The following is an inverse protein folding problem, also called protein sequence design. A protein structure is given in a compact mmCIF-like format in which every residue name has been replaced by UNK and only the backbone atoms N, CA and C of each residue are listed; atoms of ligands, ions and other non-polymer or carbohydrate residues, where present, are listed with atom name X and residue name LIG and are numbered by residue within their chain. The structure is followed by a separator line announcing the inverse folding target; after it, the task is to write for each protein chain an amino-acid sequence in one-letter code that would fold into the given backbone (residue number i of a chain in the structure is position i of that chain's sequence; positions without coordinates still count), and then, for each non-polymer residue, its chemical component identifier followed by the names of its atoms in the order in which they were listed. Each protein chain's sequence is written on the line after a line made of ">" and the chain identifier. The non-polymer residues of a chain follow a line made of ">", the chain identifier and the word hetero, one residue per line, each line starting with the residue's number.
data_IF_793108427683
#
_entry.id   IF_793108427683
#
_cell.length_a   1.000
_cell.length_b   1.000
_cell.length_c   1.000
_cell.angle_alpha   90.00
_cell.angle_beta   90.00
_cell.angle_gamma   90.00
#
_symmetry.space_group_name_H-M   'P 1'
#
loop_
_entity.id
_entity.type
_entity.pdbx_description
1 polymer ?
#
# COMPACT_ATOMS: atom_id res chain seq x y z
N UNK A 1 -6.78 -6.97 -9.61
CA UNK A 1 -6.29 -6.18 -10.92
C UNK A 1 -6.27 -4.99 -10.32
N UNK A 2 -5.11 -3.90 -9.87
CA UNK A 2 -5.25 -2.92 -8.63
C UNK A 2 -5.09 -1.85 -9.79
N UNK A 3 -5.83 -2.05 -10.83
CA UNK A 3 -5.81 -0.90 -11.72
C UNK A 3 -6.16 1.01 -10.92
N UNK A 4 -7.20 0.73 -10.51
CA UNK A 4 -7.32 2.05 -9.52
C UNK A 4 -5.85 2.67 -8.90
N UNK A 5 -5.06 1.89 -8.35
CA UNK A 5 -3.89 1.94 -7.87
C UNK A 5 -2.94 2.08 -8.14
N UNK A 6 -2.48 1.88 -9.40
CA UNK A 6 -1.49 1.70 -10.61
C UNK A 6 -1.74 3.07 -11.80
N UNK A 7 0.05 3.85 -11.98
CA UNK A 7 -0.43 4.17 -13.23
C UNK A 7 -0.45 3.39 -14.31
N UNK A 8 -0.51 4.28 -16.04
CA UNK A 8 -0.15 3.32 -17.26
C UNK A 8 1.31 2.79 -17.08
N UNK A 9 2.49 2.55 -16.40
CA UNK A 9 3.09 2.24 -15.81
C UNK A 9 2.85 0.70 -15.32
N UNK A 10 2.06 0.90 -14.86
CA UNK A 10 1.70 -0.52 -13.43
C UNK A 10 2.12 -0.52 -12.06
N UNK A 11 3.06 0.77 -12.08
CA UNK A 11 3.55 0.72 -10.55
C UNK A 11 2.43 1.94 -9.73
N UNK A 12 2.66 1.53 -8.69
CA UNK A 12 1.39 2.42 -7.46
C UNK A 12 2.13 3.47 -8.17
N UNK A 13 0.54 4.21 -7.78
CA UNK A 13 0.77 5.98 -8.12
C UNK A 13 1.51 6.44 -6.67
N UNK A 14 2.08 7.74 -7.00
CA UNK A 14 2.77 8.64 -6.06
C UNK A 14 1.66 9.51 -4.78
N UNK A 15 0.70 9.43 -5.60
CA UNK A 15 -0.64 10.31 -4.95
C UNK A 15 -1.35 9.20 -4.52
N UNK A 16 -0.81 7.77 -3.90
CA UNK A 16 -1.44 6.69 -2.94
C UNK A 16 -1.29 7.34 -1.55
N UNK A 17 0.07 7.90 -1.52
CA UNK A 17 0.52 8.07 -0.27
C UNK A 17 -0.59 9.17 0.83
N UNK A 18 -2.04 9.62 0.25
CA UNK A 18 -2.86 10.55 0.50
C UNK A 18 -3.59 9.99 1.06
N UNK A 19 -4.03 9.13 0.27
CA UNK A 19 -5.38 8.14 0.41
C UNK A 19 -4.99 6.77 1.12
N UNK A 20 -5.51 7.60 2.38
CA UNK A 20 -5.14 6.43 3.75
C UNK A 20 -6.64 5.15 3.40
N UNK A 21 -7.40 5.64 3.08
CA UNK A 21 -8.65 4.45 3.04
C UNK A 21 -8.31 3.54 1.94
N UNK A 22 -7.91 4.04 0.37
CA UNK A 22 -6.96 3.37 0.02
C UNK A 22 -5.71 2.19 0.18
N UNK A 23 -5.02 2.99 1.19
CA UNK A 23 -3.99 2.30 1.83
C UNK A 23 -4.54 0.80 2.15
N UNK A 24 -5.28 1.70 3.20
CA UNK A 24 -6.09 0.44 4.02
C UNK A 24 -6.50 -0.60 3.58
N UNK A 25 -7.39 -0.75 2.05
CA UNK A 25 -8.39 -1.45 1.60
C UNK A 25 -6.96 -2.55 0.93
N UNK A 26 -5.83 -1.99 0.26
CA UNK A 26 -4.82 -2.39 -0.82
C UNK A 26 -4.02 -2.73 0.36
N UNK A 27 -3.59 -3.00 1.78
CA UNK A 27 -3.30 -3.90 2.85
C UNK A 27 -3.97 -5.21 3.13
N UNK A 28 -5.65 -4.92 3.18
CA UNK A 28 -6.56 -5.96 3.81
C UNK A 28 -6.67 -6.68 2.29
N UNK A 29 -6.32 -6.15 1.38
CA UNK A 29 -6.31 -7.00 0.32
C UNK A 29 -4.99 -8.29 -0.12
N UNK A 30 -3.81 -7.27 0.47
CA UNK A 30 -2.50 -8.33 0.14
C UNK A 30 -2.33 -8.92 1.07
N UNK A 31 -3.30 -8.95 2.27
CA UNK A 31 -3.33 -10.25 3.51
C UNK A 31 -4.74 -11.11 3.03
N UNK A 32 -4.98 -11.37 2.26
CA UNK A 32 -5.49 -11.96 1.50
C UNK A 32 -5.33 -13.00 -0.14
N UNK A 33 -4.07 -12.96 0.03
CA UNK A 33 -3.10 -14.06 -1.18
C UNK A 33 -3.38 -15.33 -0.24
N UNK A 34 -2.80 -15.89 -1.66
CA UNK A 34 -2.54 -17.50 -1.52
C UNK A 34 -1.12 -17.32 -1.96
N UNK A 35 -0.21 -17.85 -1.56
CA UNK A 35 0.69 -17.61 -1.93
C UNK A 35 1.65 -17.99 -3.46
N UNK A 36 2.07 -16.88 -3.47
CA UNK A 36 2.91 -16.78 -4.92
C UNK A 36 2.74 -15.37 -6.21
N UNK A 37 1.95 -14.96 -5.13
CA UNK A 37 1.63 -13.29 -6.14
C UNK A 37 2.34 -11.94 -5.55
N UNK A 38 3.60 -12.13 -5.95
CA UNK A 38 4.59 -11.24 -6.28
C UNK A 38 4.02 -9.51 -5.80
N UNK A 39 2.61 -9.26 -6.67
CA UNK A 39 2.52 -7.69 -6.50
C UNK A 39 2.09 -7.87 -5.20
N UNK A 40 1.54 -8.29 -4.79
CA UNK A 40 1.18 -8.19 -3.30
C UNK A 40 2.09 -7.65 -2.39
N UNK A 41 2.84 -9.03 -2.66
CA UNK A 41 4.15 -9.14 -1.47
C UNK A 41 4.58 -7.51 -1.69
N UNK A 42 4.72 -6.42 -2.57
CA UNK A 42 4.95 -5.52 -3.10
C UNK A 42 4.19 -4.44 -2.37
N UNK A 43 2.75 -4.52 -2.80
CA UNK A 43 1.82 -4.13 -2.10
C UNK A 43 1.85 -4.00 -0.18
N UNK A 44 2.41 -5.16 0.40
CA UNK A 44 2.79 -5.51 1.67
C UNK A 44 3.55 -4.73 2.13
N UNK A 45 5.06 -4.92 1.22
CA UNK A 45 6.03 -3.79 1.69
C UNK A 45 5.69 -2.15 1.57
N UNK A 46 5.03 -1.41 0.61
CA UNK A 46 4.70 -0.68 0.81
C UNK A 46 4.01 0.07 1.55
N UNK A 47 2.94 -0.69 1.76
CA UNK A 47 2.20 0.06 3.09
C UNK A 47 2.38 0.14 4.10
N UNK A 48 3.04 -0.91 4.96
CA UNK A 48 3.65 -1.15 5.87
C UNK A 48 4.70 -0.24 6.22
N UNK A 49 5.75 0.34 4.75
CA UNK A 49 6.62 1.07 5.23
C UNK A 49 5.57 2.24 5.48
N UNK A 50 4.66 3.14 4.83
CA UNK A 50 4.44 4.38 4.71
C UNK A 50 3.25 4.63 6.16
N UNK A 51 2.61 3.56 6.70
CA UNK A 51 1.92 3.46 8.03
C UNK A 51 3.04 3.78 9.08
N UNK A 52 4.08 2.74 9.37
CA UNK A 52 5.04 3.15 9.97
C UNK A 52 5.76 4.86 10.31
N UNK A 53 6.01 5.00 8.91
CA UNK A 53 6.63 6.75 8.95
C UNK A 53 5.46 7.68 9.44
N UNK A 54 4.21 7.60 9.20
CA UNK A 54 2.78 8.32 9.69
C UNK A 54 2.86 8.02 10.88
N UNK A 55 2.94 6.74 12.03
CA UNK A 55 2.57 6.61 13.06
C UNK A 55 4.04 6.82 13.90
N UNK A 56 5.01 7.15 13.59
CA UNK A 56 6.29 7.62 13.75
C UNK A 56 6.11 8.88 13.90
N UNK A 57 5.94 9.63 13.01
CA UNK A 57 5.56 11.03 12.90
C UNK A 57 4.60 12.05 13.75
N UNK A 58 3.60 11.37 14.14
CA UNK A 58 2.66 11.15 15.27
C UNK A 58 3.13 11.11 16.30
N UNK A 59 4.39 10.23 17.07
CA UNK A 59 4.67 9.73 18.46
C UNK A 59 5.85 10.82 19.07
N UNK A 60 6.27 11.93 18.16
CA UNK A 60 6.40 13.11 18.15
C UNK A 60 6.12 14.63 18.33
N UNK A 61 4.80 14.12 19.34
CA UNK A 61 3.66 15.07 19.90
C UNK A 61 3.93 15.13 21.16
#
# INVERSE_FOLDING_TARGET
>A
CFGRFTEQSGRFSKNLREDVRGLLSLYEASQLECEGETVLEEATAISSEHLRARISCMDQR
#
